data_IF_663310349007
#
_entry.id   IF_663310349007
#
_cell.length_a   1.000
_cell.length_b   1.000
_cell.length_c   1.000
_cell.angle_alpha   90.00
_cell.angle_beta   90.00
_cell.angle_gamma   90.00
#
_symmetry.space_group_name_H-M   'P 1'
#
loop_
_entity.id
_entity.type
_entity.pdbx_description
1 polymer ?
#
# COMPACT_ATOMS: atom_id res chain seq x y z
N UNK A 1 31.37 16.99 -15.33
CA UNK A 1 30.59 18.54 -15.01
C UNK A 1 28.94 17.80 -14.32
N UNK A 2 28.47 16.99 -14.93
CA UNK A 2 27.05 16.72 -14.27
C UNK A 2 27.21 15.64 -13.00
N UNK A 3 28.22 14.90 -12.64
CA UNK A 3 28.66 14.64 -11.34
C UNK A 3 29.01 15.81 -10.53
N UNK A 4 29.56 16.35 -10.91
CA UNK A 4 29.76 17.41 -9.73
C UNK A 4 28.63 18.83 -9.61
N UNK A 5 27.76 18.77 -10.61
CA UNK A 5 26.70 19.94 -10.51
C UNK A 5 25.71 18.86 -9.04
N UNK A 6 25.46 17.19 -9.30
CA UNK A 6 25.37 16.90 -8.52
C UNK A 6 25.40 16.85 -7.39
N UNK A 7 26.81 16.84 -6.87
CA UNK A 7 27.28 16.38 -5.72
C UNK A 7 26.56 18.42 -4.77
N UNK A 8 27.20 19.32 -5.68
CA UNK A 8 26.96 20.67 -5.24
C UNK A 8 25.20 20.72 -4.93
N UNK A 9 24.24 19.95 -5.72
CA UNK A 9 23.00 19.68 -5.18
C UNK A 9 23.02 18.99 -3.76
N UNK A 10 23.39 17.85 -3.43
CA UNK A 10 23.92 17.31 -2.37
C UNK A 10 23.78 17.67 -1.16
N UNK A 11 24.81 18.97 -1.51
CA UNK A 11 25.47 19.78 -0.21
C UNK A 11 23.84 20.45 0.22
N UNK A 12 23.31 20.85 -0.74
CA UNK A 12 21.85 21.82 0.11
C UNK A 12 20.69 20.87 -0.08
N UNK A 13 21.03 19.59 0.06
CA UNK A 13 19.26 18.35 0.00
C UNK A 13 19.48 17.93 1.33
N UNK A 14 18.64 17.73 2.22
CA UNK A 14 17.94 16.86 2.88
C UNK A 14 18.29 15.54 2.87
N UNK A 15 17.51 15.16 1.61
CA UNK A 15 17.04 13.80 2.13
C UNK A 15 17.53 13.86 0.81
N UNK A 16 17.61 12.52 -0.49
CA UNK A 16 18.03 11.79 -1.52
C UNK A 16 17.39 10.74 -1.43
N UNK A 17 16.27 10.60 -2.60
CA UNK A 17 15.61 9.29 -2.85
C UNK A 17 16.17 8.65 -4.00
N UNK A 18 16.83 7.45 -4.15
CA UNK A 18 16.89 6.61 -5.39
C UNK A 18 16.72 5.62 -5.75
N UNK A 19 16.07 4.81 -6.64
CA UNK A 19 16.05 3.58 -7.25
C UNK A 19 16.61 2.85 -8.46
N UNK A 20 18.01 3.22 -8.20
CA UNK A 20 18.68 2.97 -9.32
C UNK A 20 19.26 1.08 -8.96
N UNK A 21 19.89 0.48 -9.74
CA UNK A 21 20.34 -0.91 -9.48
C UNK A 21 21.79 -0.46 -8.25
N UNK A 22 21.73 -1.44 -7.19
CA UNK A 22 22.90 -1.79 -6.33
C UNK A 22 24.50 -1.65 -7.14
N UNK A 23 25.19 -0.72 -6.52
CA UNK A 23 26.38 0.30 -7.15
C UNK A 23 26.59 0.77 -8.17
N UNK A 24 25.24 1.33 -8.99
CA UNK A 24 25.13 1.77 -10.00
C UNK A 24 25.07 3.55 -9.52
N UNK A 25 25.30 4.42 -8.38
CA UNK A 25 25.10 5.74 -8.09
C UNK A 25 26.86 5.36 -7.57
N UNK A 26 27.54 3.86 -6.63
CA UNK A 26 28.69 4.10 -5.89
C UNK A 26 29.92 4.28 -7.37
N UNK A 27 29.02 3.46 -8.68
CA UNK A 27 30.05 3.79 -9.61
C UNK A 27 30.77 4.63 -10.29
N UNK A 28 29.77 5.55 -10.05
CA UNK A 28 29.45 7.35 -10.88
C UNK A 28 30.18 7.95 -9.08
N UNK A 29 30.80 7.30 -8.65
CA UNK A 29 30.97 8.67 -7.20
C UNK A 29 30.31 9.07 -6.79
N UNK A 30 28.66 8.52 -6.80
CA UNK A 30 27.58 9.48 -6.21
C UNK A 30 27.15 8.12 -4.79
N UNK A 31 27.16 7.38 -4.61
CA UNK A 31 27.42 6.50 -3.20
C UNK A 31 27.33 7.38 -1.71
N UNK A 32 26.64 6.75 -0.89
CA UNK A 32 26.52 7.19 0.16
C UNK A 32 27.71 7.20 0.98
N UNK A 33 28.73 6.58 1.10
CA UNK A 33 30.07 6.89 1.23
C UNK A 33 30.88 7.85 1.20
N UNK A 34 30.83 8.43 -0.17
CA UNK A 34 31.32 9.63 -1.00
C UNK A 34 30.28 10.72 -0.28
N UNK A 35 28.94 10.46 -0.53
CA UNK A 35 28.00 11.74 -0.51
C UNK A 35 27.99 12.34 0.97
N UNK A 36 28.52 11.47 2.02
CA UNK A 36 27.62 11.71 3.44
C UNK A 36 29.02 12.73 3.47
N UNK A 37 30.07 12.00 2.94
CA UNK A 37 31.34 12.99 3.38
C UNK A 37 31.44 14.75 2.91
N UNK A 38 30.22 14.98 1.87
CA UNK A 38 30.05 16.21 1.11
C UNK A 38 28.79 16.71 2.25
N UNK A 39 28.05 15.79 2.73
CA UNK A 39 27.11 16.29 3.25
C UNK A 39 26.70 15.45 4.26
N UNK A 40 27.78 15.49 5.76
CA UNK A 40 27.07 14.66 7.05
C UNK A 40 25.84 14.52 7.63
N UNK A 41 25.18 15.63 6.99
CA UNK A 41 23.27 15.23 7.27
C UNK A 41 22.68 14.62 6.59
N UNK A 42 22.99 14.45 5.21
CA UNK A 42 22.19 13.86 4.12
C UNK A 42 21.63 12.30 4.71
N UNK A 43 20.82 12.37 4.32
CA UNK A 43 19.98 10.97 4.29
C UNK A 43 19.52 10.69 3.21
N UNK A 44 20.19 9.77 3.16
CA UNK A 44 19.89 8.76 1.38
C UNK A 44 19.17 7.40 1.68
N UNK A 45 18.36 7.60 0.85
CA UNK A 45 16.89 6.05 0.76
C UNK A 45 17.13 5.02 -0.73
N UNK A 46 17.79 4.38 -0.83
CA UNK A 46 17.97 3.41 -1.70
C UNK A 46 17.20 2.27 -2.21
N UNK A 47 16.36 2.12 -3.39
CA UNK A 47 15.39 1.73 -3.09
C UNK A 47 15.28 0.16 -3.88
N UNK A 48 15.81 -0.63 -3.56
CA UNK A 48 16.52 -1.75 -4.20
C UNK A 48 15.43 -2.96 -4.69
N UNK A 49 15.58 -4.02 -5.62
CA UNK A 49 14.59 -5.24 -5.77
C UNK A 49 14.88 -6.22 -4.50
N UNK A 50 16.31 -6.38 -4.14
CA UNK A 50 16.40 -7.02 -2.85
C UNK A 50 17.60 -7.08 -1.65
N UNK A 51 17.28 -5.46 -1.54
CA UNK A 51 18.58 -5.01 -1.01
C UNK A 51 20.39 -5.08 -1.54
N UNK A 52 21.04 -4.47 -0.74
CA UNK A 52 22.30 -4.26 -0.60
C UNK A 52 23.05 -5.34 -0.63
N UNK A 53 22.72 -6.73 -0.18
CA UNK A 53 23.09 -7.90 0.52
C UNK A 53 22.80 -9.02 -0.78
N UNK A 54 23.85 -10.24 -0.46
CA UNK A 54 23.86 -10.97 -1.12
C UNK A 54 22.67 -12.15 -0.89
N UNK A 55 22.71 -13.09 -1.77
CA UNK A 55 22.67 -13.03 -2.80
C UNK A 55 21.69 -12.68 -4.22
N UNK A 56 21.12 -12.27 -3.77
CA UNK A 56 19.89 -11.43 -4.55
C UNK A 56 20.42 -9.76 -5.49
N UNK A 57 21.16 -9.48 -4.38
CA UNK A 57 21.53 -8.13 -4.60
C UNK A 57 21.60 -7.95 -6.40
N UNK A 58 22.20 -8.56 -7.09
CA UNK A 58 22.25 -7.93 -8.70
C UNK A 58 20.79 -8.94 -9.37
N UNK A 59 20.43 -9.24 -8.92
CA UNK A 59 18.43 -9.90 -9.23
C UNK A 59 18.02 -8.78 -9.70
N UNK A 60 17.50 -8.82 -10.79
CA UNK A 60 16.20 -7.82 -11.52
C UNK A 60 14.66 -8.64 -11.12
N UNK A 61 14.29 -7.41 -10.42
CA UNK A 61 12.80 -7.58 -10.27
C UNK A 61 12.11 -6.61 -10.68
N UNK A 62 10.37 -6.54 -9.96
CA UNK A 62 9.50 -5.72 -10.56
C UNK A 62 8.29 -6.22 -9.46
N UNK A 63 7.24 -5.41 -9.34
CA UNK A 63 6.27 -5.66 -8.78
C UNK A 63 5.70 -6.87 -8.62
N UNK A 64 5.72 -7.76 -9.53
CA UNK A 64 5.09 -8.87 -9.63
C UNK A 64 5.96 -10.03 -8.89
N UNK A 65 7.21 -9.56 -9.45
CA UNK A 65 8.71 -10.54 -9.14
C UNK A 65 8.81 -10.72 -7.36
N UNK A 66 8.67 -9.40 -6.75
CA UNK A 66 8.74 -9.27 -5.43
C UNK A 66 7.68 -9.68 -4.83
N UNK A 67 6.49 -9.18 -5.23
CA UNK A 67 5.45 -10.27 -4.48
C UNK A 67 5.54 -11.46 -4.41
N UNK A 68 5.90 -12.44 -5.96
CA UNK A 68 5.90 -13.93 -5.55
C UNK A 68 7.26 -14.10 -4.33
N UNK A 69 8.82 -13.91 -4.71
CA UNK A 69 9.55 -14.22 -3.46
C UNK A 69 9.10 -13.41 -2.23
N UNK A 70 8.89 -12.45 -2.20
CA UNK A 70 8.19 -12.26 -1.00
C UNK A 70 7.13 -12.88 0.17
N UNK A 71 6.51 -14.05 -0.72
CA UNK A 71 5.17 -14.69 -0.15
C UNK A 71 4.30 -14.02 -0.37
N UNK A 72 4.03 -13.40 -0.99
CA UNK A 72 2.53 -12.74 -1.00
C UNK A 72 1.51 -13.55 -1.33
N UNK A 73 1.56 -14.08 -3.03
CA UNK A 73 1.31 -14.58 -4.16
C UNK A 73 0.86 -16.05 -3.43
N UNK A 74 1.61 -16.97 -2.39
CA UNK A 74 1.35 -18.06 -1.71
C UNK A 74 0.03 -18.29 -0.98
N UNK A 75 -0.31 -17.12 -1.08
CA UNK A 75 -1.74 -17.31 0.18
C UNK A 75 -2.55 -16.38 -0.30
N UNK A 76 -2.52 -16.30 -1.36
CA UNK A 76 -3.81 -14.87 -2.36
C UNK A 76 -4.41 -15.99 -2.95
N UNK A 77 -5.63 -16.19 -3.49
CA UNK A 77 -6.54 -16.69 -4.33
C UNK A 77 -7.45 -17.84 -3.54
N UNK A 78 -8.05 -19.07 -4.33
CA UNK A 78 -8.63 -19.73 -4.29
C UNK A 78 -7.96 -20.85 -2.95
N UNK A 79 -8.38 -21.64 -2.67
CA UNK A 79 -8.03 -22.85 -1.68
C UNK A 79 -7.88 -23.96 -3.58
N UNK A 80 -8.64 -23.76 -4.05
CA UNK A 80 -8.46 -24.95 -5.24
C UNK A 80 -7.90 -24.75 -6.73
N UNK A 81 -7.56 -23.25 -6.58
CA UNK A 81 -6.98 -22.43 -7.13
C UNK A 81 -5.37 -22.76 -7.06
N UNK A 82 -4.54 -22.63 -8.38
CA UNK A 82 -3.07 -22.04 -8.20
C UNK A 82 -2.84 -20.45 -7.41
N UNK A 83 -1.84 -20.24 -6.87
CA UNK A 83 -1.37 -19.17 -6.24
C UNK A 83 -1.77 -17.94 -7.17
N UNK A 84 -2.80 -17.01 -7.30
CA UNK A 84 -2.82 -15.63 -7.64
C UNK A 84 -2.17 -14.35 -7.25
N UNK A 85 -1.84 -13.54 -8.13
CA UNK A 85 -1.14 -12.62 -7.97
C UNK A 85 -2.46 -11.15 -6.96
N UNK A 86 -2.14 -10.60 -6.25
CA UNK A 86 -2.88 -9.24 -6.09
C UNK A 86 -2.83 -8.15 -6.92
N UNK A 87 -4.14 -7.72 -7.30
CA UNK A 87 -4.18 -6.64 -8.75
C UNK A 87 -3.29 -5.32 -7.85
N UNK A 88 -3.11 -4.39 -9.04
CA UNK A 88 -2.14 -3.49 -9.29
C UNK A 88 -0.91 -3.81 -8.83
N UNK A 89 0.27 -2.85 -8.15
CA UNK A 89 1.31 -2.50 -8.03
C UNK A 89 1.53 -2.80 -6.61
N UNK A 90 1.14 -3.58 -5.57
CA UNK A 90 1.13 -3.65 -4.15
C UNK A 90 2.48 -3.09 -3.95
N UNK A 91 3.73 -4.13 -4.21
CA UNK A 91 4.78 -4.42 -3.60
C UNK A 91 5.76 -2.53 -3.68
N UNK A 92 5.55 -2.04 -4.82
CA UNK A 92 5.80 -0.65 -5.03
C UNK A 92 5.25 0.65 -4.15
N UNK A 93 3.93 0.13 -3.70
CA UNK A 93 3.43 1.17 -2.78
C UNK A 93 3.98 0.49 -1.43
N UNK A 94 3.90 -0.72 -0.65
CA UNK A 94 4.91 -0.76 0.36
C UNK A 94 6.26 -0.22 0.55
N UNK A 95 6.82 -0.25 -0.30
CA UNK A 95 8.03 -0.18 -0.35
C UNK A 95 8.49 1.56 -0.61
N UNK A 96 7.46 1.96 -1.22
CA UNK A 96 7.25 3.56 -1.00
C UNK A 96 7.05 4.19 0.66
N UNK A 97 5.73 3.55 0.97
CA UNK A 97 5.35 3.33 2.60
C UNK A 97 6.21 3.48 3.66
N UNK A 98 7.14 2.61 2.98
CA UNK A 98 8.50 1.76 4.01
C UNK A 98 9.42 2.73 4.07
N UNK A 99 9.73 3.28 2.60
CA UNK A 99 10.93 4.50 2.30
C UNK A 99 10.51 5.54 3.49
N UNK A 100 8.95 6.34 3.10
CA UNK A 100 9.26 7.56 3.30
C UNK A 100 8.60 7.18 4.88
N UNK A 101 8.44 6.13 5.78
CA UNK A 101 8.50 6.12 7.04
C UNK A 101 9.98 6.04 7.53
N UNK A 102 11.05 5.14 6.29
CA UNK A 102 12.74 5.33 7.03
C UNK A 102 12.82 6.63 7.10
N UNK A 103 12.61 7.51 6.10
CA UNK A 103 13.06 8.76 5.80
C UNK A 103 12.72 9.68 6.98
N UNK A 104 10.96 9.22 7.40
CA UNK A 104 11.12 10.04 8.68
C UNK A 104 11.54 10.28 9.66
N UNK A 105 11.74 8.80 9.53
CA UNK A 105 12.70 8.36 11.47
C UNK A 105 13.91 8.85 11.42
N UNK A 106 14.42 8.23 10.08
CA UNK A 106 16.17 9.31 10.13
C UNK A 106 16.13 10.71 10.25
N UNK A 107 14.99 11.33 9.74
CA UNK A 107 14.46 13.19 10.08
C UNK A 107 14.97 13.16 11.25
N UNK A 108 13.90 12.88 12.01
CA UNK A 108 13.42 12.38 13.51
C UNK A 108 15.05 12.65 14.39
N UNK A 109 15.97 11.20 14.05
CA UNK A 109 16.98 11.05 14.73
C UNK A 109 18.44 12.06 14.26
N UNK A 110 18.04 12.56 13.00
CA UNK A 110 19.16 13.53 12.76
C UNK A 110 18.64 14.93 13.65
N UNK A 111 17.86 15.46 14.27
CA UNK A 111 17.31 16.51 15.43
C UNK A 111 18.59 16.23 16.45
N UNK A 112 18.85 14.76 16.68
CA UNK A 112 19.49 14.46 18.09
C UNK A 112 20.88 14.33 17.90
N UNK A 113 20.96 13.62 16.71
CA UNK A 113 22.52 13.20 16.02
C UNK A 113 23.13 14.09 15.73
N UNK A 114 22.19 14.71 14.43
CA UNK A 114 22.97 15.98 13.73
C UNK A 114 23.48 15.44 12.46
N UNK A 115 23.26 13.70 12.61
CA UNK A 115 24.21 13.59 11.27
C UNK A 115 22.73 12.68 10.47
N UNK A 116 23.32 12.65 9.58
CA UNK A 116 22.60 11.87 8.24
C UNK A 116 22.85 10.29 8.39
N UNK A 117 22.35 9.17 7.75
CA UNK A 117 22.18 8.12 7.30
C UNK A 117 22.04 7.33 6.13
N UNK A 118 22.17 6.31 5.84
CA UNK A 118 22.26 5.63 4.36
C UNK A 118 20.58 4.15 4.97
N UNK A 119 19.94 4.32 4.18
CA UNK A 119 18.13 3.48 4.09
C UNK A 119 18.65 2.46 2.95
N UNK A 120 18.88 1.58 3.60
CA UNK A 120 18.61 0.04 2.23
C UNK A 120 17.14 0.09 2.58
N UNK A 121 16.37 0.12 1.32
CA UNK A 121 15.57 -0.51 1.33
C UNK A 121 14.85 -1.54 0.13
N UNK A 122 14.49 -3.22 0.70
CA UNK A 122 14.13 -3.91 -0.34
C UNK A 122 12.71 -4.16 -0.55
N UNK A 123 12.53 -4.20 -1.32
CA UNK A 123 10.99 -4.46 -2.24
C UNK A 123 10.69 -5.74 -1.79
N UNK A 124 11.39 -6.90 -1.54
CA UNK A 124 11.29 -8.07 -0.95
C UNK A 124 10.94 -8.23 0.18
N UNK A 125 11.72 -7.79 1.09
CA UNK A 125 11.65 -7.15 2.40
C UNK A 125 10.43 -6.60 2.89
N UNK A 126 10.08 -5.68 2.21
CA UNK A 126 8.81 -4.63 2.32
C UNK A 126 7.73 -5.77 2.40
N UNK A 127 7.38 -6.37 0.87
CA UNK A 127 6.60 -7.31 1.01
C UNK A 127 6.16 -8.39 2.13
N UNK A 128 7.45 -9.40 2.47
CA UNK A 128 7.46 -9.94 3.37
C UNK A 128 6.95 -9.39 4.93
N UNK A 129 7.29 -8.30 5.21
CA UNK A 129 6.98 -7.59 6.18
C UNK A 129 5.78 -7.33 6.59
N UNK A 130 4.76 -7.59 5.56
CA UNK A 130 3.23 -7.20 5.46
C UNK A 130 2.55 -8.65 5.75
N UNK A 131 3.25 -9.82 5.83
CA UNK A 131 2.94 -11.01 5.80
C UNK A 131 2.71 -11.30 7.64
N UNK A 132 3.12 -10.50 8.17
CA UNK A 132 3.27 -10.61 9.74
C UNK A 132 2.17 -11.68 10.46
N UNK A 133 0.72 -11.68 9.77
CA UNK A 133 0.12 -12.45 10.50
C UNK A 133 0.03 -13.53 10.05
N UNK A 134 0.91 -14.00 9.09
CA UNK A 134 0.98 -15.57 8.30
C UNK A 134 2.62 -16.14 8.97
N UNK A 135 3.58 -15.02 9.01
CA UNK A 135 4.55 -15.56 10.07
C UNK A 135 4.60 -15.87 11.02
N UNK A 136 4.26 -15.46 11.66
CA UNK A 136 3.75 -15.40 13.57
C UNK A 136 2.96 -16.70 13.36
N UNK A 137 2.07 -17.21 12.77
CA UNK A 137 1.75 -18.60 12.94
C UNK A 137 2.80 -19.77 12.22
N UNK A 138 3.30 -19.23 11.55
CA UNK A 138 4.55 -20.18 10.74
C UNK A 138 5.39 -20.40 12.15
N UNK A 139 5.92 -19.41 12.53
CA UNK A 139 6.77 -19.43 13.59
C UNK A 139 6.58 -20.20 15.08
N UNK A 140 5.54 -19.81 15.46
CA UNK A 140 5.25 -20.20 16.49
C UNK A 140 4.01 -21.91 16.90
N UNK A 141 3.67 -21.53 15.77
CA UNK A 141 2.39 -22.73 15.43
C UNK A 141 3.07 -24.12 14.48
N UNK A 142 4.00 -23.58 13.58
CA UNK A 142 4.08 -24.39 12.15
C UNK A 142 3.21 -24.68 11.19
N UNK A 143 2.81 -23.78 11.45
CA UNK A 143 1.30 -23.91 10.31
C UNK A 143 1.89 -22.70 8.99
N UNK A 144 1.64 -23.94 7.94
CA UNK A 144 1.56 -23.20 6.20
C UNK A 144 -0.02 -23.02 6.15
N UNK A 145 0.43 -21.77 5.68
CA UNK A 145 -0.76 -20.61 5.34
C UNK A 145 -1.03 -21.46 4.23
N UNK A 146 -2.61 -21.98 3.98
CA UNK A 146 -2.99 -21.84 2.95
C UNK A 146 -3.62 -20.89 2.19
N UNK A 147 -4.28 -20.51 1.08
CA UNK A 147 -5.47 -19.73 0.06
C UNK A 147 -6.49 -20.02 0.37
N UNK A 148 -7.57 -18.69 1.21
CA UNK A 148 -8.75 -18.94 1.57
C UNK A 148 -9.82 -18.53 1.15
N UNK A 149 -9.25 -18.13 -0.63
CA UNK A 149 -10.68 -17.00 -1.13
C UNK A 149 -11.26 -15.57 -0.53
N UNK A 150 -12.31 -15.90 -0.50
CA UNK A 150 -13.24 -14.76 0.26
C UNK A 150 -12.98 -14.84 1.90
N UNK A 151 -12.85 -16.05 2.86
CA UNK A 151 -12.57 -16.20 3.39
C UNK A 151 -11.21 -15.51 4.27
N UNK A 152 -11.08 -14.44 5.45
CA UNK A 152 -10.21 -14.04 5.83
C UNK A 152 -9.82 -15.49 6.37
N UNK A 153 -8.15 -14.99 6.77
CA UNK A 153 -7.43 -15.53 7.50
C UNK A 153 -7.67 -16.04 9.21
N UNK A 154 -8.59 -15.42 10.10
CA UNK A 154 -8.93 -15.00 11.19
C UNK A 154 -10.05 -16.44 11.37
N UNK A 155 -10.74 -16.41 9.74
CA UNK A 155 -11.59 -17.19 10.04
C UNK A 155 -13.25 -16.49 10.54
N UNK A 156 -13.10 -15.41 10.97
CA UNK A 156 -13.94 -14.84 11.09
C UNK A 156 -14.93 -13.38 10.54
N UNK A 157 -14.19 -13.60 8.98
CA UNK A 157 -15.48 -12.80 8.15
C UNK A 157 -14.74 -13.47 6.71
N UNK A 158 -16.11 -13.34 5.97
CA UNK A 158 -16.01 -14.16 4.70
C UNK A 158 -16.94 -12.63 3.97
N UNK A 159 -16.49 -12.80 2.37
CA UNK A 159 -17.13 -12.21 1.03
C UNK A 159 -17.92 -13.02 1.10
N UNK A 160 -19.09 -12.74 0.64
CA UNK A 160 -20.93 -13.63 0.57
C UNK A 160 -21.17 -13.07 -0.99
N UNK A 161 -21.78 -14.20 -2.20
CA UNK A 161 -22.56 -13.24 -2.75
C UNK A 161 -23.58 -12.84 -2.34
N UNK A 162 -24.35 -11.59 -3.41
CA UNK A 162 -25.87 -11.28 -2.95
C UNK A 162 -26.64 -11.31 -4.78
N UNK A 163 -27.65 -11.03 -4.57
CA UNK A 163 -28.00 -10.55 -5.99
C UNK A 163 -27.92 -9.38 -6.52
N UNK A 164 -26.92 -8.40 -6.32
CA UNK A 164 -26.64 -7.80 -6.88
C UNK A 164 -25.20 -7.31 -6.75
N UNK A 165 -24.36 -8.14 -6.16
CA UNK A 165 -23.39 -7.70 -5.82
C UNK A 165 -22.47 -9.04 -4.49
N UNK A 166 -21.99 -7.98 -3.71
CA UNK A 166 -20.92 -8.61 -2.93
C UNK A 166 -21.33 -8.10 -1.57
N UNK A 167 -21.20 -8.84 0.13
CA UNK A 167 -20.90 -8.18 0.90
C UNK A 167 -19.66 -9.19 2.03
N UNK A 168 -19.26 -8.00 2.93
CA UNK A 168 -18.22 -9.00 3.81
C UNK A 168 -19.19 -9.24 5.51
N UNK A 169 -19.07 -9.91 5.73
CA UNK A 169 -19.60 -10.42 6.81
C UNK A 169 -18.86 -10.76 7.45
N UNK A 170 -19.14 -10.35 8.78
CA UNK A 170 -18.61 -11.66 10.42
C UNK A 170 -19.91 -12.27 10.60
N UNK A 171 -18.81 -13.52 10.47
CA UNK A 171 -19.41 -15.08 10.61
C UNK A 171 -20.32 -15.27 12.29
N UNK A 172 -19.50 -14.53 13.38
CA UNK A 172 -19.66 -15.15 14.78
C UNK A 172 -20.49 -14.13 15.63
N UNK A 173 -19.93 -12.87 15.06
CA UNK A 173 -20.75 -11.73 16.22
C UNK A 173 -21.86 -11.22 16.04
N UNK A 174 -22.36 -11.49 17.55
CA UNK A 174 -24.05 -11.69 17.65
C UNK A 174 -24.27 -12.48 17.15
N UNK A 175 -23.70 -13.56 17.13
CA UNK A 175 -24.64 -14.89 16.45
C UNK A 175 -26.01 -15.19 16.90
N UNK A 176 -26.65 -15.11 18.00
CA UNK A 176 -27.95 -15.34 18.56
C UNK A 176 -29.11 -14.41 17.50
N UNK A 177 -28.62 -12.82 17.50
CA UNK A 177 -29.03 -12.01 16.54
C UNK A 177 -29.27 -12.48 15.11
N UNK A 178 -27.73 -12.90 14.89
CA UNK A 178 -28.32 -13.61 13.56
C UNK A 178 -29.00 -14.77 12.87
N UNK A 179 -29.20 -15.54 14.04
CA UNK A 179 -30.09 -16.73 14.03
C UNK A 179 -31.64 -16.51 13.84
N UNK A 180 -31.60 -15.54 15.27
CA UNK A 180 -33.01 -14.84 15.32
C UNK A 180 -32.84 -14.59 13.96
N UNK A 181 -32.66 -13.28 13.52
CA UNK A 181 -33.11 -12.87 11.82
C UNK A 181 -33.09 -14.01 10.58
N UNK A 182 -32.24 -14.83 10.70
CA UNK A 182 -32.18 -15.93 9.76
C UNK A 182 -33.48 -16.80 10.09
N UNK A 183 -34.07 -17.10 11.07
CA UNK A 183 -34.92 -17.94 11.74
C UNK A 183 -36.36 -17.12 11.39
N UNK A 184 -36.70 -15.83 11.36
CA UNK A 184 -37.99 -14.90 10.71
C UNK A 184 -37.83 -14.80 9.57
N UNK A 185 -36.66 -15.21 8.60
CA UNK A 185 -37.03 -15.57 7.20
C UNK A 185 -37.14 -16.60 6.53
N UNK A 186 -37.26 -17.34 8.24
CA UNK A 186 -37.47 -19.11 7.81
C UNK A 186 -36.07 -19.52 6.29
N UNK A 187 -35.18 -19.10 6.83
CA UNK A 187 -33.71 -19.26 6.46
C UNK A 187 -32.23 -19.74 7.06
N UNK A 188 -32.64 -20.05 8.98
CA UNK A 188 -31.81 -20.61 9.46
C UNK A 188 -31.06 -21.90 9.78
N UNK A 189 -32.00 -22.51 8.74
CA UNK A 189 -31.76 -24.04 8.31
C UNK A 189 -32.05 -24.57 10.13
N UNK A 190 -30.63 -25.53 10.13
CA UNK A 190 -30.52 -26.33 11.56
C UNK A 190 -29.64 -25.24 12.43
N UNK A 191 -29.40 -24.06 12.22
CA UNK A 191 -28.84 -23.04 12.75
C UNK A 191 -29.24 -22.90 14.27
N UNK A 192 -30.31 -23.12 14.59
CA UNK A 192 -31.25 -22.87 15.96
C UNK A 192 -31.04 -23.98 16.61
N UNK A 193 -30.38 -24.98 16.68
CA UNK A 193 -30.02 -25.98 17.01
C UNK A 193 -28.83 -25.42 18.47
N UNK A 194 -28.69 -26.32 19.45
CA UNK A 194 -28.22 -25.46 20.96
C UNK A 194 -26.60 -25.73 20.46
N UNK A 195 -26.66 -26.94 19.69
CA UNK A 195 -24.81 -26.64 19.60
C UNK A 195 -24.14 -25.90 18.52
N UNK A 196 -25.15 -24.88 18.41
CA UNK A 196 -24.45 -23.63 17.53
C UNK A 196 -24.02 -22.42 18.04
N UNK A 197 -24.39 -22.82 19.28
CA UNK A 197 -24.21 -21.32 20.33
C UNK A 197 -22.75 -21.75 20.88
N UNK A 198 -22.20 -22.57 20.62
CA UNK A 198 -20.49 -23.03 21.12
C UNK A 198 -19.76 -22.59 19.98
N UNK A 199 -19.01 -21.67 20.32
CA UNK A 199 -18.08 -21.39 19.55
C UNK A 199 -16.97 -22.32 19.05
N UNK A 200 -16.58 -23.26 19.31
CA UNK A 200 -16.02 -24.25 18.96
C UNK A 200 -16.51 -25.39 17.79
N UNK A 201 -17.92 -25.35 18.51
CA UNK A 201 -18.80 -26.17 17.10
C UNK A 201 -18.82 -25.47 15.99
N UNK A 202 -18.91 -23.89 15.88
CA UNK A 202 -19.22 -23.27 14.53
C UNK A 202 -17.82 -23.01 13.89
N UNK A 203 -16.74 -23.10 15.16
CA UNK A 203 -15.34 -23.30 14.06
C UNK A 203 -14.73 -24.78 13.34
N UNK A 204 -15.48 -25.87 13.95
CA UNK A 204 -15.44 -27.03 13.24
C UNK A 204 -16.34 -27.25 12.36
N UNK A 205 -17.46 -26.54 12.58
CA UNK A 205 -18.39 -26.99 11.29
C UNK A 205 -19.03 -25.66 10.42
N UNK A 206 -17.89 -24.83 10.37
CA UNK A 206 -17.29 -23.13 9.34
C UNK A 206 -18.06 -23.46 7.82
N UNK A 207 -17.35 -24.61 7.54
CA UNK A 207 -18.55 -24.80 5.98
C UNK A 207 -20.00 -24.48 5.87
N UNK A 208 -20.45 -25.58 6.88
CA UNK A 208 -22.15 -25.47 7.47
C UNK A 208 -22.80 -24.09 7.28
N UNK A 209 -22.02 -23.55 8.06
CA UNK A 209 -22.53 -22.26 8.22
C UNK A 209 -22.44 -21.50 7.00
N UNK A 210 -21.43 -21.53 6.44
CA UNK A 210 -21.03 -20.72 5.01
C UNK A 210 -21.89 -20.78 4.18
N UNK A 211 -22.37 -22.18 3.82
CA UNK A 211 -23.50 -22.63 2.88
C UNK A 211 -24.62 -22.04 3.44
N UNK A 212 -24.96 -22.14 4.72
CA UNK A 212 -26.33 -21.62 5.33
C UNK A 212 -26.64 -20.04 4.60
N UNK A 213 -25.59 -19.10 5.34
CA UNK A 213 -25.17 -17.74 4.81
C UNK A 213 -25.42 -17.64 3.84
N UNK A 214 -24.67 -18.50 2.34
CA UNK A 214 -24.20 -18.05 1.18
C UNK A 214 -25.72 -18.49 0.77
N UNK A 215 -26.86 -18.84 0.92
CA UNK A 215 -28.37 -19.21 0.51
C UNK A 215 -28.59 -18.29 1.30
N UNK A 216 -28.62 -18.13 2.24
CA UNK A 216 -29.45 -16.34 2.65
C UNK A 216 -29.23 -15.31 1.83
N UNK A 217 -27.57 -15.23 1.79
CA UNK A 217 -27.05 -13.62 1.31
C UNK A 217 -27.30 -13.21 0.17
N UNK A 218 -27.70 -14.74 -1.16
CA UNK A 218 -28.07 -15.14 -2.26
C UNK A 218 -29.68 -14.26 -2.58
N UNK A 219 -30.32 -14.53 -1.50
CA UNK A 219 -32.05 -14.02 -1.45
C UNK A 219 -31.93 -12.47 -1.42
N UNK A 220 -30.90 -11.63 -0.87
CA UNK A 220 -30.80 -10.41 -0.61
C UNK A 220 -29.93 -9.63 -1.50
N UNK A 221 -30.42 -8.31 -1.66
CA UNK A 221 -29.18 -7.31 -1.90
C UNK A 221 -28.43 -6.52 -0.90
N UNK A 222 -27.76 -6.14 -1.60
CA UNK A 222 -26.41 -5.71 -0.60
C UNK A 222 -26.72 -4.74 0.42
N UNK A 223 -27.44 -3.66 -0.56
CA UNK A 223 -28.19 -2.70 0.57
C UNK A 223 -29.10 -2.99 1.44
N UNK A 224 -29.53 -3.86 1.70
CA UNK A 224 -30.77 -4.44 2.41
C UNK A 224 -29.97 -5.16 3.51
N UNK A 225 -29.04 -5.69 3.45
CA UNK A 225 -28.17 -6.61 4.03
C UNK A 225 -27.44 -5.50 5.12
N UNK A 226 -27.20 -4.22 4.26
CA UNK A 226 -25.74 -3.45 4.72
C UNK A 226 -26.56 -2.39 5.89
N UNK A 227 -28.02 -2.22 5.45
CA UNK A 227 -28.99 -1.58 6.65
C UNK A 227 -29.22 -1.68 7.61
N UNK A 228 -29.67 -3.15 7.15
CA UNK A 228 -30.27 -3.90 8.56
C UNK A 228 -29.24 -4.77 9.55
N UNK A 229 -28.23 -4.71 8.89
CA UNK A 229 -26.76 -4.88 9.39
C UNK A 229 -26.55 -4.01 10.75
N UNK A 230 -26.59 -2.69 9.91
CA UNK A 230 -25.83 -1.43 10.36
C UNK A 230 -27.13 -1.12 11.85
N UNK A 231 -28.13 -1.40 11.15
CA UNK A 231 -29.36 -0.77 12.43
C UNK A 231 -28.71 -2.42 13.77
N UNK A 232 -28.54 -3.21 13.13
CA UNK A 232 -28.33 -4.07 14.74
C UNK A 232 -27.34 -4.61 14.89
N UNK A 233 -25.98 -3.36 14.33
CA UNK A 233 -24.69 -2.99 14.91
C UNK A 233 -23.29 -4.64 14.58
N UNK A 234 -24.18 -4.91 13.34
CA UNK A 234 -23.33 -6.09 12.42
C UNK A 234 -21.91 -4.96 11.72
N UNK A 235 -20.62 -5.84 11.68
CA UNK A 235 -19.59 -5.01 11.14
C UNK A 235 -19.32 -5.58 9.61
N UNK A 236 -20.65 -5.44 8.86
CA UNK A 236 -20.81 -5.46 7.39
C UNK A 236 -20.91 -4.24 6.81
N UNK A 237 -20.32 -4.88 5.59
CA UNK A 237 -19.60 -3.73 4.39
C UNK A 237 -20.39 -4.48 2.85
N UNK A 238 -20.52 -3.39 2.01
CA UNK A 238 -20.54 -3.83 1.00
C UNK A 238 -18.91 -4.04 0.40
N UNK A 239 -18.69 -5.08 -0.77
CA UNK A 239 -17.83 -4.91 -1.44
C UNK A 239 -17.82 -4.10 -2.70
N UNK A 240 -17.23 -2.92 -2.33
CA UNK A 240 -17.26 -1.34 -3.06
C UNK A 240 -16.78 -2.22 -4.80
N UNK A 241 -17.94 -1.50 -5.65
CA UNK A 241 -17.48 -1.12 -7.24
C UNK A 241 -16.72 0.01 -7.07
N UNK A 242 -16.03 -0.02 -8.20
CA UNK A 242 -14.85 1.16 -8.43
C UNK A 242 -16.33 2.92 -8.50
N UNK A 243 -17.36 2.42 -9.26
CA UNK A 243 -18.48 3.55 -9.43
C UNK A 243 -18.95 3.73 -8.29
N UNK A 244 -19.24 2.63 -6.78
CA UNK A 244 -19.78 2.63 -5.71
C UNK A 244 -18.22 3.42 -4.84
N UNK A 245 -17.24 3.37 -5.14
CA UNK A 245 -16.06 3.75 -4.45
C UNK A 245 -16.16 5.27 -4.82
N UNK A 246 -16.16 5.58 -6.01
CA UNK A 246 -15.91 6.65 -6.64
C UNK A 246 -17.55 7.76 -5.94
N UNK A 247 -18.17 7.15 -5.74
CA UNK A 247 -19.56 7.92 -5.08
C UNK A 247 -19.70 7.81 -4.02
N UNK A 248 -18.65 7.03 -2.89
CA UNK A 248 -18.94 6.69 -1.56
C UNK A 248 -18.98 8.36 -1.23
N UNK A 249 -20.30 8.19 -0.06
CA UNK A 249 -20.70 9.60 0.82
C UNK A 249 -19.24 9.83 1.66
N UNK A 250 -18.83 8.74 2.15
CA UNK A 250 -17.93 8.83 3.31
C UNK A 250 -16.61 9.64 2.74
N UNK A 251 -16.14 9.37 1.48
CA UNK A 251 -15.07 9.84 0.35
C UNK A 251 -15.22 11.04 0.06
N UNK A 252 -16.53 11.71 -0.37
CA UNK A 252 -16.80 12.94 -0.60
C UNK A 252 -16.99 13.89 0.47
N UNK A 253 -17.67 13.16 2.06
CA UNK A 253 -17.52 14.29 3.14
C UNK A 253 -15.69 14.31 3.34
N UNK A 254 -15.10 13.31 3.27
CA UNK A 254 -13.85 13.55 3.58
C UNK A 254 -12.56 14.35 2.54
N UNK A 255 -13.11 14.95 1.27
CA UNK A 255 -12.53 15.39 -0.09
C UNK A 255 -11.61 14.54 -0.65
N UNK A 256 -11.84 13.60 -0.49
CA UNK A 256 -10.87 12.66 -1.00
C UNK A 256 -10.40 12.35 -2.62
N UNK A 257 -11.49 12.50 -3.62
CA UNK A 257 -11.31 12.91 -4.71
C UNK A 257 -10.85 14.48 -5.01
N UNK A 258 -10.00 14.62 -5.33
CA UNK A 258 -9.30 15.99 -5.92
C UNK A 258 -9.77 16.59 -7.22
N UNK A 259 -10.41 17.60 -8.23
CA UNK A 259 -10.30 17.45 -9.44
C UNK A 259 -8.89 18.14 -9.50
N UNK A 260 -8.26 17.65 -10.72
CA UNK A 260 -6.40 18.20 -11.49
C UNK A 260 -7.07 18.75 -12.55
N UNK A 261 -6.67 19.72 -12.96
CA UNK A 261 -6.95 20.52 -14.11
C UNK A 261 -5.51 19.90 -15.18
N UNK A 262 -5.60 19.05 -16.64
CA UNK A 262 -4.77 18.67 -17.16
C UNK A 262 -4.30 20.00 -17.85
N UNK A 263 -2.77 20.17 -18.14
CA UNK A 263 -2.28 21.40 -18.63
C UNK A 263 -2.19 21.53 -20.05
N UNK A 264 -1.94 20.48 -20.86
CA UNK A 264 -2.12 20.41 -22.41
C UNK A 264 -3.57 20.32 -22.85
N UNK A 265 -4.36 19.95 -21.91
CA UNK A 265 -5.67 19.83 -22.78
C UNK A 265 -6.58 20.57 -21.85
N UNK A 266 -6.22 20.98 -20.56
CA UNK A 266 -7.51 22.07 -20.20
C UNK A 266 -8.91 21.11 -19.44
N UNK A 267 -8.26 19.40 -19.62
CA UNK A 267 -9.60 18.77 -19.01
C UNK A 267 -9.27 18.37 -17.63
N UNK A 268 -10.42 18.53 -17.06
CA UNK A 268 -10.33 17.85 -15.15
C UNK A 268 -10.70 16.67 -15.13
N UNK A 269 -9.40 16.10 -14.50
CA UNK A 269 -9.63 14.55 -14.01
C UNK A 269 -9.96 14.50 -12.23
N UNK A 270 -10.05 13.52 -11.91
CA UNK A 270 -10.53 13.59 -10.54
C UNK A 270 -9.05 12.15 -10.35
N UNK A 271 -8.34 12.93 -8.98
CA UNK A 271 -7.31 11.94 -8.43
C UNK A 271 -7.66 11.61 -6.86
N UNK A 272 -7.04 10.78 -6.67
CA UNK A 272 -6.94 10.64 -4.95
C UNK A 272 -6.31 11.38 -4.71
N UNK A 273 -6.58 12.25 -3.00
CA UNK A 273 -5.68 13.42 -3.08
C UNK A 273 -5.28 12.56 -1.18
N UNK A 274 -4.94 13.04 -0.88
CA UNK A 274 -4.01 12.84 0.55
C UNK A 274 -4.90 11.76 1.34
N UNK A 275 -4.08 10.57 1.69
CA UNK A 275 -5.24 10.01 2.93
C UNK A 275 -5.12 10.14 4.34
N UNK A 276 -4.21 11.44 4.70
CA UNK A 276 -4.13 12.12 6.20
C UNK A 276 -4.46 13.91 6.02
N UNK A 277 -5.62 13.89 6.89
CA UNK A 277 -5.85 15.37 7.56
C UNK A 277 -5.25 15.98 8.66
N UNK A 278 -4.35 16.48 7.83
CA UNK A 278 -3.18 17.41 9.20
C UNK A 278 -4.04 18.86 9.54
N UNK A 279 -4.34 19.30 10.16
CA UNK A 279 -4.82 20.04 10.91
C UNK A 279 -3.69 21.68 10.67
N UNK A 280 -2.69 21.22 11.00
CA UNK A 280 -1.27 22.29 11.31
C UNK A 280 -0.85 22.58 10.20
N UNK A 281 -0.76 22.10 8.87
CA UNK A 281 -0.65 21.62 7.98
C UNK A 281 -0.78 20.93 6.92
N UNK A 282 -2.19 21.43 6.07
CA UNK A 282 -3.01 20.83 5.45
C UNK A 282 -2.24 20.60 4.00
N UNK A 283 -2.42 19.72 3.34
CA UNK A 283 -1.50 18.99 1.92
C UNK A 283 -2.31 19.64 0.94
N UNK A 284 -1.52 20.58 0.26
CA UNK A 284 -2.09 21.18 -1.16
C UNK A 284 -1.74 20.19 -2.71
N UNK A 285 -2.63 20.27 -3.20
CA UNK A 285 -2.23 19.69 -4.57
C UNK A 285 -1.13 20.94 -5.14
N UNK A 286 0.54 20.61 -5.16
CA UNK A 286 1.43 20.88 -6.03
C UNK A 286 0.33 21.55 -7.19
N UNK A 287 1.90 22.32 -7.64
CA UNK A 287 1.89 22.91 -8.94
C UNK A 287 1.60 21.81 -10.10
N UNK A 288 1.30 22.00 -11.42
CA UNK A 288 1.35 21.41 -12.45
C UNK A 288 2.47 20.14 -12.27
N UNK A 289 2.76 19.16 -13.16
CA UNK A 289 3.60 18.14 -13.32
C UNK A 289 4.76 19.31 -14.40
N UNK A 290 6.11 19.36 -13.88
CA UNK A 290 6.93 19.39 -14.54
C UNK A 290 7.21 18.96 -16.33
N UNK A 291 7.28 20.16 -17.30
CA UNK A 291 7.94 19.48 -18.45
C UNK A 291 9.23 18.98 -18.05
N UNK A 292 9.94 18.14 -18.75
CA UNK A 292 11.14 17.61 -18.91
C UNK A 292 12.53 19.41 -18.89
N UNK A 293 13.44 20.11 -18.10
CA UNK A 293 14.03 20.69 -18.12
C UNK A 293 13.43 21.58 -17.26
N UNK A 294 11.73 22.07 -16.92
CA UNK A 294 11.48 23.29 -16.86
C UNK A 294 12.02 23.97 -15.79
N UNK A 295 12.30 23.47 -14.73
CA UNK A 295 13.16 23.96 -13.33
C UNK A 295 14.37 24.27 -13.24
N UNK A 296 15.22 23.86 -14.67
CA UNK A 296 16.37 23.73 -14.50
C UNK A 296 17.34 25.11 -14.45
N UNK A 297 16.91 26.21 -14.95
CA UNK A 297 17.43 27.41 -14.24
C UNK A 297 16.72 28.28 -13.15
N UNK A 298 15.68 27.56 -12.25
CA UNK A 298 15.38 28.10 -11.41
C UNK A 298 16.15 27.25 -10.32
N UNK A 299 16.40 25.82 -10.45
CA UNK A 299 17.21 25.16 -9.62
C UNK A 299 18.72 25.61 -9.83
N UNK A 300 19.31 25.52 -10.39
CA UNK A 300 20.92 25.73 -10.52
C UNK A 300 21.11 27.27 -10.55
N UNK A 301 20.34 28.04 -10.83
CA UNK A 301 20.11 29.36 -10.26
C UNK A 301 20.07 29.85 -8.70
N UNK A 302 18.89 29.30 -8.11
CA UNK A 302 18.48 29.65 -7.05
C UNK A 302 18.61 28.88 -6.08
N UNK A 303 19.23 27.35 -6.20
CA UNK A 303 20.16 26.31 -5.19
C UNK A 303 21.42 26.60 -5.60
N UNK A 304 21.90 26.71 -6.64
CA UNK A 304 23.69 26.80 -6.62
C UNK A 304 24.29 28.10 -6.86
N UNK A 305 23.30 29.02 -7.41
CA UNK A 305 23.81 30.61 -7.84
C UNK A 305 24.76 30.15 -9.28
N UNK A 306 24.68 29.58 -10.04
CA UNK A 306 25.29 29.10 -11.34
C UNK A 306 24.64 30.37 -11.93
N UNK A 307 25.63 31.40 -12.64
CA UNK A 307 25.47 32.44 -14.17
C UNK A 307 24.81 31.96 -15.39
N UNK A 308 23.96 32.67 -15.91
CA UNK A 308 23.67 32.67 -16.73
C UNK A 308 24.70 31.88 -18.34
N UNK A 309 25.76 32.42 -17.79
CA UNK A 309 26.97 31.98 -18.85
C UNK A 309 27.58 30.65 -18.88
N UNK A 310 27.24 29.93 -17.18
CA UNK A 310 27.78 28.43 -16.90
C UNK A 310 26.57 27.87 -17.22
N UNK A 311 25.14 28.54 -16.93
CA UNK A 311 23.98 27.38 -17.58
C UNK A 311 23.84 27.11 -19.26
N UNK A 312 24.36 28.25 -19.73
CA UNK A 312 24.45 28.41 -21.40
C UNK A 312 25.58 27.32 -21.46
N UNK A 313 26.79 27.55 -21.30
CA UNK A 313 28.21 26.85 -21.38
C UNK A 313 27.84 24.69 -20.78
N UNK A 314 27.08 24.73 -20.11
CA UNK A 314 26.59 23.28 -19.70
C UNK A 314 25.20 22.60 -20.41
N UNK A 315 24.44 23.65 -21.45
CA UNK A 315 23.46 23.28 -22.34
C UNK A 315 24.30 22.98 -23.68
N UNK A 316 25.27 23.98 -23.86
CA UNK A 316 25.92 23.70 -25.22
C UNK A 316 27.13 22.30 -25.22
N UNK A 317 27.12 21.68 -23.76
CA UNK A 317 27.83 20.94 -23.23
C UNK A 317 27.33 19.46 -23.13
N UNK A 318 25.30 19.88 -23.13
CA UNK A 318 25.19 18.61 -23.54
C UNK A 318 24.91 17.79 -22.19
N UNK A 319 25.20 18.83 -21.05
CA UNK A 319 25.04 18.40 -19.66
C UNK A 319 23.74 18.39 -19.20
N UNK A 320 23.23 19.39 -19.58
CA UNK A 320 21.28 19.82 -18.94
C UNK A 320 20.79 20.04 -20.43
#
# INVERSE_FOLDING_TARGET
PGQEIFKRLVEAADVLVESQPPGYLGALGLGYPQLGQINPRLIMASITDFGNSEPYRDYKSCDIVAGALGGQMYVCGEPQSPPLKPFGNQSYYLASIFTAIGVLLALWRRRISGRGQHIDISLQECVAAALDHVLVRYFYEGVVARRQGGLHWNRAFRIFPCRDGYILLSLFQQWETLVEWLTAEGMADDLTDGKWRDREQRLQHLDHIIDVLERWTRSHTVAELVEQGQLLHFPWAEVASIPGLVNSPQLRERDFFIEVEHHQSGKRYKFPGVPCKLSRSPWRVGSKVPKLGEHNKEVYQGVLGLSEDEIEALIKQGVI
#
